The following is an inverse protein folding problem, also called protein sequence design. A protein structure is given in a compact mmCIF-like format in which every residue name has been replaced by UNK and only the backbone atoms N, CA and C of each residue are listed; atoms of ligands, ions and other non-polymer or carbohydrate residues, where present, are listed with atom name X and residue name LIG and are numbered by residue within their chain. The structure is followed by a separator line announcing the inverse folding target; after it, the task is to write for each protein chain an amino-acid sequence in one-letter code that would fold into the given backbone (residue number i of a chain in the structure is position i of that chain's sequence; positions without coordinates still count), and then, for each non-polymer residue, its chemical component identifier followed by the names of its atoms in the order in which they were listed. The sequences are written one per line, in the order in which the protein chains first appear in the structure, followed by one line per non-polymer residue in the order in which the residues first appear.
data_IF_321321387950
#
_entry.id   IF_321321387950
#
_cell.length_a   1.000
_cell.length_b   1.000
_cell.length_c   1.000
_cell.angle_alpha   90.00
_cell.angle_beta   90.00
_cell.angle_gamma   90.00
#
_symmetry.space_group_name_H-M   'P 1'
#
loop_
_entity.id
_entity.type
_entity.pdbx_description
1 polymer ?
#
# COMPACT_ATOMS: atom_id res chain seq x y z
N UNK A 1 4.05 24.69 -6.81
CA UNK A 1 3.29 24.24 -7.34
C UNK A 1 3.66 23.42 -8.51
N UNK A 2 3.14 22.15 -8.48
CA UNK A 2 3.61 20.82 -9.89
C UNK A 2 4.10 21.78 -10.94
N UNK A 3 4.76 21.27 -11.77
CA UNK A 3 5.50 21.88 -13.14
C UNK A 3 4.83 21.50 -13.92
N UNK A 4 4.17 22.11 -15.18
CA UNK A 4 3.62 21.70 -15.90
C UNK A 4 4.67 20.24 -17.22
N UNK A 5 5.50 19.94 -17.16
CA UNK A 5 5.99 18.64 -16.94
C UNK A 5 5.52 18.02 -16.46
N UNK A 6 5.48 17.83 -14.98
CA UNK A 6 5.39 16.98 -13.69
C UNK A 6 3.64 16.60 -14.55
N UNK A 7 2.83 17.36 -14.64
CA UNK A 7 1.30 17.37 -14.47
C UNK A 7 1.10 16.50 -16.02
N UNK A 8 2.03 16.99 -16.89
CA UNK A 8 2.12 16.29 -18.50
C UNK A 8 2.29 14.79 -18.44
N UNK A 9 3.61 14.69 -17.16
CA UNK A 9 3.94 13.19 -17.01
C UNK A 9 3.39 12.43 -16.55
N UNK A 10 2.51 12.60 -15.53
CA UNK A 10 1.65 11.88 -14.78
C UNK A 10 0.41 11.58 -15.30
N UNK A 11 -0.01 12.49 -16.46
CA UNK A 11 -1.12 11.74 -17.45
C UNK A 11 -0.64 10.84 -18.21
N UNK A 12 0.58 11.11 -19.05
CA UNK A 12 1.38 9.88 -19.48
C UNK A 12 1.36 8.52 -19.10
N UNK A 13 2.05 8.71 -17.38
CA UNK A 13 1.79 7.45 -16.54
C UNK A 13 0.26 6.69 -16.18
N UNK A 14 -0.32 7.35 -16.08
CA UNK A 14 -2.12 7.16 -16.29
C UNK A 14 -2.08 6.55 -17.46
N UNK A 15 -1.72 6.81 -18.21
CA UNK A 15 -2.14 5.92 -19.72
C UNK A 15 -1.38 4.51 -19.24
N UNK A 16 -0.45 4.81 -18.85
CA UNK A 16 0.60 4.06 -19.61
C UNK A 16 -0.17 2.37 -18.04
N UNK A 17 -0.41 2.92 -16.98
CA UNK A 17 -1.13 2.39 -15.88
C UNK A 17 -2.90 1.22 -16.48
N UNK A 18 -2.75 2.32 -17.15
CA UNK A 18 -4.71 2.21 -17.95
C UNK A 18 -4.40 0.94 -18.88
N UNK A 19 -3.53 1.07 -19.90
CA UNK A 19 -2.85 0.49 -21.15
C UNK A 19 -2.42 -0.97 -20.28
N UNK A 20 -1.79 -0.91 -18.98
CA UNK A 20 -1.06 -2.23 -18.64
C UNK A 20 -2.68 -2.99 -18.65
N UNK A 21 -3.08 -2.14 -17.71
CA UNK A 21 -4.53 -3.04 -16.99
C UNK A 21 -5.72 -4.00 -17.89
N UNK A 22 -5.34 -2.83 -18.93
CA UNK A 22 -6.22 -3.67 -20.01
C UNK A 22 -5.68 -4.80 -20.43
N UNK A 23 -4.15 -4.65 -20.78
CA UNK A 23 -3.42 -5.57 -21.80
C UNK A 23 -3.10 -6.85 -21.00
N UNK A 24 -2.92 -7.02 -19.63
CA UNK A 24 -2.78 -7.74 -18.89
C UNK A 24 -4.22 -8.58 -18.49
N UNK A 25 -5.59 -7.62 -18.31
CA UNK A 25 -6.57 -8.34 -18.52
C UNK A 25 -7.41 -9.08 -19.55
N UNK A 26 -6.86 -8.56 -20.89
CA UNK A 26 -7.53 -9.69 -21.92
C UNK A 26 -6.44 -10.61 -22.09
N UNK A 27 -5.25 -10.59 -21.69
CA UNK A 27 -4.45 -11.81 -21.95
C UNK A 27 -4.65 -12.91 -20.66
N UNK A 28 -5.42 -12.22 -19.74
CA UNK A 28 -5.88 -13.46 -18.04
C UNK A 28 -7.07 -14.04 -19.13
N UNK A 29 -7.62 -13.31 -20.20
CA UNK A 29 -8.77 -14.20 -20.54
C UNK A 29 -8.84 -14.82 -21.85
N UNK A 30 -8.23 -14.39 -22.70
CA UNK A 30 -7.55 -14.98 -23.62
C UNK A 30 -6.24 -16.43 -23.60
N UNK A 31 -5.81 -16.57 -22.38
CA UNK A 31 -4.59 -17.11 -22.37
C UNK A 31 -5.05 -18.49 -22.09
N UNK A 32 -4.62 -19.56 -23.29
CA UNK A 32 -5.17 -21.01 -23.48
C UNK A 32 -4.79 -22.01 -22.07
N UNK A 33 -4.17 -21.39 -20.86
CA UNK A 33 -3.43 -22.47 -19.73
C UNK A 33 -3.05 -21.40 -18.93
N UNK A 34 -3.23 -21.50 -17.19
CA UNK A 34 -2.53 -20.66 -16.02
C UNK A 34 -1.00 -20.37 -16.38
N UNK A 35 0.02 -21.47 -17.17
CA UNK A 35 0.94 -21.47 -17.42
C UNK A 35 1.40 -20.58 -18.40
N UNK A 36 0.57 -20.53 -19.61
CA UNK A 36 1.11 -19.03 -20.73
C UNK A 36 0.56 -18.20 -20.16
N UNK A 37 -0.43 -17.83 -19.33
CA UNK A 37 -0.36 -16.28 -18.75
C UNK A 37 0.28 -16.42 -17.85
N UNK A 38 0.93 -17.21 -16.79
CA UNK A 38 1.94 -16.78 -15.51
C UNK A 38 3.13 -16.85 -16.45
N UNK A 39 3.54 -17.12 -17.48
CA UNK A 39 5.27 -16.62 -17.92
C UNK A 39 4.91 -15.18 -18.57
N UNK A 40 3.46 -14.79 -19.26
CA UNK A 40 3.53 -13.81 -19.69
C UNK A 40 3.54 -12.54 -18.63
N UNK A 41 2.97 -12.90 -17.49
CA UNK A 41 2.76 -11.90 -16.29
C UNK A 41 4.06 -11.60 -15.43
N UNK A 42 4.72 -12.78 -15.50
CA UNK A 42 6.10 -13.08 -14.96
C UNK A 42 7.26 -12.52 -15.75
N UNK A 43 6.84 -11.99 -17.53
CA UNK A 43 7.70 -11.40 -18.05
C UNK A 43 7.55 -9.99 -18.60
N UNK A 44 6.58 -9.68 -18.09
CA UNK A 44 5.90 -8.39 -17.96
C UNK A 44 6.19 -7.29 -16.60
N UNK A 45 6.40 -7.91 -15.59
CA UNK A 45 6.48 -7.08 -14.45
C UNK A 45 7.18 -6.11 -14.51
N UNK A 46 8.53 -5.86 -14.79
CA UNK A 46 9.20 -5.18 -14.62
C UNK A 46 8.31 -3.66 -15.81
N UNK A 47 7.55 -4.23 -16.92
CA UNK A 47 6.59 -2.80 -17.64
C UNK A 47 5.38 -2.47 -17.45
N UNK A 48 4.83 -3.56 -16.99
CA UNK A 48 3.41 -3.60 -16.40
C UNK A 48 3.15 -2.61 -15.27
N UNK A 49 1.93 -2.62 -15.00
CA UNK A 49 1.56 -1.95 -13.89
C UNK A 49 1.70 -2.87 -12.21
N UNK A 50 2.44 -4.04 -12.45
CA UNK A 50 1.97 -4.95 -11.18
C UNK A 50 3.29 -4.62 -11.14
N UNK A 51 3.54 -5.40 -9.69
CA UNK A 51 4.74 -5.65 -8.58
C UNK A 51 4.36 -6.59 -7.76
N UNK A 52 5.40 -7.26 -6.90
CA UNK A 52 5.65 -8.10 -5.66
C UNK A 52 5.40 -8.98 -6.17
N UNK A 53 5.10 -9.68 -7.40
CA UNK A 53 4.64 -11.16 -7.93
C UNK A 53 4.87 -12.14 -6.81
N UNK A 54 4.08 -13.23 -6.57
CA UNK A 54 4.43 -14.15 -5.67
C UNK A 54 3.64 -15.50 -6.34
N UNK A 55 4.08 -16.69 -5.96
CA UNK A 55 3.32 -17.84 -6.25
C UNK A 55 3.07 -18.29 -4.98
N UNK A 56 1.99 -18.85 -5.04
CA UNK A 56 1.13 -19.54 -3.83
C UNK A 56 1.13 -21.02 -4.58
N UNK A 57 1.95 -21.98 -3.88
CA UNK A 57 2.36 -23.24 -4.09
C UNK A 57 1.01 -24.02 -3.44
N UNK A 58 0.09 -23.78 -2.50
CA UNK A 58 -0.51 -24.67 -2.23
C UNK A 58 -1.71 -24.36 -2.46
N UNK A 59 -2.80 -24.75 -2.50
CA UNK A 59 -4.03 -25.49 -2.78
C UNK A 59 -5.35 -24.74 -2.05
N UNK A 60 -5.58 -23.61 -2.68
CA UNK A 60 -6.77 -22.26 -1.92
C UNK A 60 -7.68 -22.54 -2.60
N UNK A 61 -8.95 -23.30 -1.47
CA UNK A 61 -10.01 -24.17 -2.25
C UNK A 61 -10.39 -23.82 -3.54
N UNK A 62 -11.47 -22.93 -3.98
CA UNK A 62 -12.34 -23.37 -5.48
C UNK A 62 -10.86 -22.59 -6.19
N UNK A 63 -10.01 -21.67 -5.56
CA UNK A 63 -9.21 -21.07 -6.68
C UNK A 63 -8.06 -22.20 -6.69
N UNK A 64 -7.23 -23.24 -6.51
CA UNK A 64 -6.40 -23.23 -6.50
C UNK A 64 -5.55 -23.22 -6.07
N UNK A 65 -4.31 -23.48 -6.93
CA UNK A 65 -2.87 -22.63 -6.68
C UNK A 65 -3.53 -21.47 -6.94
N UNK A 66 -2.49 -20.26 -6.59
CA UNK A 66 -2.51 -18.99 -7.53
C UNK A 66 -1.14 -18.19 -7.46
N UNK A 67 -1.00 -17.02 -8.39
CA UNK A 67 -0.18 -15.79 -8.00
C UNK A 67 -0.75 -14.92 -7.35
N UNK A 68 -0.46 -14.06 -6.50
CA UNK A 68 -0.90 -12.88 -5.48
C UNK A 68 0.55 -11.74 -6.40
N UNK A 69 -0.03 -10.36 -6.13
CA UNK A 69 1.01 -9.24 -5.89
C UNK A 69 0.19 -8.08 -5.50
N UNK A 70 0.91 -7.18 -6.00
CA UNK A 70 0.23 -5.85 -6.09
C UNK A 70 -0.25 -5.19 -7.60
N UNK A 71 -0.70 -3.95 -7.65
CA UNK A 71 -0.95 -2.88 -8.97
C UNK A 71 -1.20 -1.77 -8.86
N UNK A 72 -0.56 -0.99 -9.36
CA UNK A 72 -0.96 0.10 -9.16
C UNK A 72 -2.46 0.58 -10.15
N UNK A 73 -3.23 1.15 -10.27
CA UNK A 73 -4.36 1.65 -10.29
C UNK A 73 -4.81 3.02 -10.49
N UNK A 74 -5.82 3.54 -11.60
CA UNK A 74 -5.96 5.39 -11.56
C UNK A 74 -7.56 5.42 -11.85
N UNK A 75 -7.84 6.27 -10.84
CA UNK A 75 -9.02 6.43 -11.11
C UNK A 75 -9.24 8.19 -10.83
N UNK A 76 -10.18 8.81 -11.85
CA UNK A 76 -10.70 10.25 -10.93
C UNK A 76 -9.17 11.05 -10.79
N UNK A 77 -7.64 10.49 -11.61
CA UNK A 77 -6.45 11.38 -11.68
C UNK A 77 -6.32 10.92 -10.25
N UNK A 78 -6.66 10.22 -8.90
CA UNK A 78 -5.63 9.35 -8.23
C UNK A 78 -5.05 8.43 -8.63
N UNK A 79 -4.05 7.88 -7.80
CA UNK A 79 -3.38 6.54 -7.92
C UNK A 79 -3.81 5.63 -6.66
N UNK A 80 -4.58 4.32 -7.52
CA UNK A 80 -4.59 3.56 -6.05
C UNK A 80 -3.73 2.23 -6.12
N UNK A 81 -2.93 1.72 -4.88
CA UNK A 81 -2.86 0.07 -5.05
C UNK A 81 -3.85 -0.92 -4.68
N UNK A 82 -3.89 -1.97 -5.35
CA UNK A 82 -4.81 -3.05 -5.30
C UNK A 82 -4.06 -4.56 -4.90
N UNK A 83 -4.04 -4.81 -4.16
CA UNK A 83 -3.56 -6.09 -3.70
C UNK A 83 -4.33 -7.26 -4.60
N UNK A 84 -4.12 -7.76 -5.96
CA UNK A 84 -4.41 -8.86 -6.66
C UNK A 84 -4.27 -10.13 -6.44
N UNK A 85 -5.27 -10.95 -7.08
CA UNK A 85 -4.99 -12.23 -7.41
C UNK A 85 -5.19 -13.18 -8.37
N UNK A 86 -4.78 -13.67 -8.87
CA UNK A 86 -4.69 -14.77 -10.33
C UNK A 86 -4.85 -16.36 -9.72
N UNK A 87 -6.32 -17.27 -9.66
CA UNK A 87 -6.56 -18.45 -9.51
C UNK A 87 -6.00 -18.42 -10.71
N UNK A 88 -5.16 -20.17 -10.40
CA UNK A 88 -4.90 -21.01 -11.53
C UNK A 88 -5.95 -22.49 -11.63
N UNK A 89 -6.23 -22.74 -10.80
CA UNK A 89 -7.56 -23.72 -11.12
C UNK A 89 -8.19 -23.83 -12.67
N UNK A 90 -8.74 -25.04 -12.76
CA UNK A 90 -9.69 -24.85 -14.07
C UNK A 90 -10.43 -24.41 -14.18
N UNK A 91 -11.12 -24.20 -12.77
CA UNK A 91 -12.57 -23.65 -12.35
C UNK A 91 -13.00 -22.31 -12.32
N UNK A 92 -11.57 -21.44 -11.99
CA UNK A 92 -11.69 -20.40 -11.98
C UNK A 92 -10.26 -19.80 -12.39
N UNK A 93 -9.96 -20.23 -13.33
CA UNK A 93 -8.86 -19.30 -14.26
C UNK A 93 -9.67 -18.45 -15.38
N UNK A 94 -9.11 -17.30 -15.71
CA UNK A 94 -9.70 -16.25 -16.32
C UNK A 94 -10.33 -14.96 -15.28
N UNK A 95 -10.04 -15.49 -14.27
CA UNK A 95 -10.57 -14.20 -12.88
C UNK A 95 -9.62 -13.54 -12.68
N UNK A 96 -9.66 -12.21 -12.11
CA UNK A 96 -9.10 -11.59 -11.50
C UNK A 96 -9.38 -11.09 -10.20
N UNK A 97 -9.09 -11.52 -8.80
CA UNK A 97 -9.75 -11.08 -7.77
C UNK A 97 -8.70 -9.80 -7.01
N UNK A 98 -9.48 -8.28 -7.55
CA UNK A 98 -8.94 -7.62 -6.75
C UNK A 98 -8.76 -6.65 -5.75
N UNK A 99 -8.46 -6.32 -4.36
CA UNK A 99 -9.06 -5.90 -3.29
C UNK A 99 -8.26 -4.68 -3.20
N UNK A 100 -8.76 -3.72 -2.95
CA UNK A 100 -7.91 -2.34 -2.43
C UNK A 100 -7.11 -2.27 -1.23
N UNK A 101 -6.16 -1.86 -1.36
CA UNK A 101 -5.08 -1.85 -0.49
C UNK A 101 -5.13 -0.91 0.37
N UNK A 102 -6.12 0.29 0.55
CA UNK A 102 -6.80 1.24 1.24
C UNK A 102 -5.65 2.52 1.56
N UNK A 103 -4.47 2.33 0.92
CA UNK A 103 -3.88 3.46 0.49
C UNK A 103 -3.92 4.04 -1.39
N UNK A 104 -4.34 5.42 -0.99
CA UNK A 104 -4.32 5.98 -1.77
C UNK A 104 -3.09 7.52 -2.30
N UNK A 105 -3.06 7.72 -3.52
CA UNK A 105 -2.47 8.77 -3.41
C UNK A 105 -2.73 9.54 -4.27
N UNK A 106 -2.71 11.04 -4.09
CA UNK A 106 -3.25 12.37 -4.55
C UNK A 106 -2.98 12.74 -6.07
N UNK A 107 -3.43 13.43 -6.82
CA UNK A 107 -2.24 13.58 -8.41
C UNK A 107 -1.09 14.65 -7.69
N UNK A 108 -1.54 15.56 -6.79
CA UNK A 108 -0.54 16.37 -6.21
C UNK A 108 0.85 15.77 -5.28
N UNK A 109 0.22 14.45 -5.19
CA UNK A 109 1.07 13.81 -4.59
C UNK A 109 2.19 13.04 -5.31
N UNK A 110 1.95 12.43 -6.74
CA UNK A 110 2.45 11.97 -7.73
C UNK A 110 3.43 12.94 -8.36
N UNK A 111 2.70 13.99 -8.58
CA UNK A 111 3.12 15.16 -9.43
C UNK A 111 4.22 15.61 -8.54
N UNK A 112 4.58 15.84 -6.88
CA UNK A 112 5.73 15.97 -6.58
C UNK A 112 6.57 14.80 -6.97
N UNK A 113 5.89 13.48 -6.38
CA UNK A 113 7.24 12.70 -6.86
C UNK A 113 8.38 12.84 -8.08
N UNK A 114 7.31 13.14 -9.27
CA UNK A 114 7.54 13.26 -10.61
C UNK A 114 8.66 14.43 -10.46
N UNK A 115 8.42 15.66 -10.21
CA UNK A 115 9.52 16.70 -10.26
C UNK A 115 10.54 16.77 -8.62
N UNK A 116 10.11 16.22 -7.53
CA UNK A 116 11.50 16.22 -6.72
C UNK A 116 12.13 14.52 -6.71
N UNK A 117 11.36 13.77 -7.05
CA UNK A 117 12.14 12.59 -7.01
C UNK A 117 12.62 12.18 -8.53
N UNK A 118 11.89 12.80 -9.41
CA UNK A 118 12.66 12.45 -11.09
C UNK A 118 12.28 11.37 -11.01
N UNK A 119 10.26 11.30 -10.60
CA UNK A 119 10.18 9.81 -11.63
C UNK A 119 9.83 10.26 -13.16
N UNK A 120 10.06 9.40 -13.86
CA UNK A 120 9.87 9.51 -14.95
C UNK A 120 9.35 8.54 -15.87
N UNK A 121 9.28 7.13 -15.30
CA UNK A 121 8.59 6.03 -16.07
C UNK A 121 7.89 5.20 -14.45
N UNK A 122 6.93 4.04 -15.49
CA UNK A 122 5.86 3.28 -14.50
C UNK A 122 7.25 2.52 -13.49
N UNK A 123 8.47 2.03 -13.65
CA UNK A 123 9.11 0.94 -13.21
C UNK A 123 9.27 2.56 -11.81
N UNK A 124 10.13 3.28 -12.02
CA UNK A 124 10.56 4.12 -11.22
C UNK A 124 9.32 4.28 -10.37
N UNK A 125 8.15 4.43 -10.67
CA UNK A 125 7.10 4.90 -10.14
C UNK A 125 6.43 3.44 -8.91
N UNK A 126 6.73 2.76 -9.42
CA UNK A 126 6.58 1.40 -8.63
C UNK A 126 7.39 0.96 -7.54
N UNK A 127 8.90 1.29 -8.10
CA UNK A 127 9.89 1.17 -7.05
C UNK A 127 10.22 2.34 -5.80
N UNK A 128 9.67 3.33 -6.25
CA UNK A 128 9.84 4.71 -4.99
C UNK A 128 8.27 4.06 -4.27
N UNK A 129 6.80 3.62 -4.72
CA UNK A 129 5.97 3.05 -4.02
C UNK A 129 5.90 2.28 -2.87
N UNK A 130 7.18 0.65 -3.45
CA UNK A 130 7.30 -0.30 -2.75
C UNK A 130 8.46 -0.11 -1.86
N UNK A 131 9.32 0.70 -1.86
CA UNK A 131 10.39 1.27 -0.87
C UNK A 131 9.49 1.94 0.04
N UNK A 132 8.80 2.96 -0.45
CA UNK A 132 8.01 3.60 1.01
C UNK A 132 7.15 2.48 2.00
N UNK A 133 6.77 1.88 1.16
CA UNK A 133 5.94 0.72 1.76
C UNK A 133 6.83 -0.25 2.67
N UNK A 134 8.35 -0.81 2.20
CA UNK A 134 8.86 -1.26 3.01
C UNK A 134 9.38 -1.01 3.99
N UNK A 135 10.29 0.36 3.57
CA UNK A 135 10.53 1.35 4.86
C UNK A 135 9.76 1.63 5.98
N UNK A 136 8.54 2.19 5.53
CA UNK A 136 7.69 1.82 6.80
C UNK A 136 7.37 0.47 7.30
N UNK A 137 7.23 -0.39 6.62
CA UNK A 137 7.29 -1.82 7.72
C UNK A 137 8.06 -1.89 8.47
N UNK A 138 9.39 -2.00 7.69
CA UNK A 138 10.65 -2.34 8.35
C UNK A 138 11.38 -1.32 9.41
N UNK A 139 10.89 -0.23 9.43
CA UNK A 139 11.13 1.07 10.61
C UNK A 139 10.71 0.02 12.34
N UNK A 140 9.98 -0.88 12.51
CA UNK A 140 9.47 -1.15 13.70
C UNK A 140 7.76 -0.76 14.10
N UNK A 141 7.96 0.39 14.13
CA UNK A 141 7.04 1.61 14.40
C UNK A 141 5.71 0.50 14.78
N UNK A 142 4.79 0.12 13.99
CA UNK A 142 3.68 -0.98 13.94
C UNK A 142 4.19 -1.97 14.53
N UNK A 143 5.30 -2.90 14.53
CA UNK A 143 5.35 -4.05 15.76
C UNK A 143 5.53 -3.36 16.94
N UNK A 144 6.42 -2.31 17.26
CA UNK A 144 6.49 -1.93 18.77
C UNK A 144 5.43 -1.23 19.59
N UNK A 145 4.47 -0.29 18.21
CA UNK A 145 3.17 1.05 19.15
C UNK A 145 2.37 0.21 18.78
N UNK A 146 2.10 -0.11 17.76
CA UNK A 146 0.80 -0.62 17.37
C UNK A 146 0.45 0.23 15.91
N UNK A 147 -1.04 -0.53 15.21
CA UNK A 147 -1.29 0.26 14.24
C UNK A 147 -2.60 1.41 14.20
N UNK A 148 -2.49 2.76 14.08
CA UNK A 148 -3.20 3.77 14.09
C UNK A 148 -4.76 3.23 13.26
N UNK A 149 -5.90 3.76 14.09
CA UNK A 149 -6.98 3.89 13.77
C UNK A 149 -7.58 5.44 13.95
N UNK A 150 -7.19 6.52 12.69
CA UNK A 150 -6.95 7.37 12.75
C UNK A 150 -8.26 8.14 11.00
N UNK A 151 -9.46 8.87 11.71
CA UNK A 151 -10.20 9.18 10.85
C UNK A 151 -10.20 10.58 10.88
N UNK A 152 -8.74 11.40 11.19
CA UNK A 152 -7.83 12.08 10.70
C UNK A 152 -6.58 13.37 10.11
N UNK A 153 -6.21 14.02 10.01
CA UNK A 153 -5.00 14.46 9.27
C UNK A 153 -4.04 13.59 10.22
N UNK A 154 -2.33 13.42 9.65
CA UNK A 154 -1.76 12.50 10.34
C UNK A 154 -0.30 12.79 9.09
N UNK A 155 0.89 12.46 9.64
CA UNK A 155 2.13 12.37 9.35
C UNK A 155 2.70 11.20 8.89
N UNK A 156 3.72 10.71 8.43
CA UNK A 156 4.26 9.71 8.20
C UNK A 156 6.18 9.95 8.21
N UNK A 157 7.00 10.35 9.34
CA UNK A 157 7.80 10.98 9.23
C UNK A 157 8.82 9.67 9.12
N UNK A 158 9.85 10.34 8.11
CA UNK A 158 11.16 9.49 7.87
C UNK A 158 12.19 10.33 7.98
N UNK A 159 13.31 10.18 8.11
CA UNK A 159 14.67 10.83 8.59
C UNK A 159 14.81 11.81 7.74
N UNK A 160 14.24 11.87 6.24
CA UNK A 160 14.94 12.42 5.09
C UNK A 160 13.73 13.39 4.21
N UNK A 161 12.30 12.51 4.77
CA UNK A 161 10.99 12.84 4.65
C UNK A 161 9.92 12.83 5.52
N UNK A 162 9.11 13.91 5.24
CA UNK A 162 7.44 13.99 5.70
C UNK A 162 6.38 14.03 5.27
N UNK A 163 5.85 13.21 5.02
CA UNK A 163 4.75 12.73 4.22
C UNK A 163 3.21 13.32 5.16
N UNK A 164 2.68 13.90 4.03
CA UNK A 164 1.04 14.86 4.86
C UNK A 164 -0.45 13.87 4.24
N UNK A 165 -0.77 13.07 5.13
CA UNK A 165 -1.51 12.06 4.84
C UNK A 165 -2.74 12.53 5.75
N UNK A 166 -4.10 11.84 5.21
CA UNK A 166 -5.41 12.20 5.89
C UNK A 166 -6.02 10.99 5.85
N UNK A 167 -6.57 10.26 7.03
CA UNK A 167 -7.35 9.07 7.18
C UNK A 167 -8.78 9.77 6.88
N UNK A 168 -9.87 9.25 6.33
CA UNK A 168 -11.24 8.97 6.05
C UNK A 168 -12.07 7.73 6.30
N UNK A 169 -13.43 7.63 6.76
CA UNK A 169 -13.51 6.38 7.24
C UNK A 169 -14.78 6.31 6.09
N UNK A 170 -15.16 5.29 4.96
CA UNK A 170 -16.09 5.81 3.54
C UNK A 170 -17.35 5.41 4.35
N UNK A 171 -18.20 5.31 3.51
CA UNK A 171 -19.56 4.74 3.45
C UNK A 171 -20.04 3.20 4.11
N UNK A 172 -18.85 2.66 3.56
CA UNK A 172 -18.96 1.20 4.09
C UNK A 172 -18.00 0.65 5.30
N UNK A 173 -17.79 1.85 6.47
CA UNK A 173 -16.59 1.97 7.35
C UNK A 173 -15.28 1.06 6.96
N UNK A 174 -14.83 1.43 5.92
CA UNK A 174 -13.33 1.32 5.63
C UNK A 174 -13.07 2.17 5.88
N UNK A 175 -11.78 2.24 6.40
CA UNK A 175 -10.65 3.10 6.93
C UNK A 175 -10.30 2.92 5.52
N UNK A 176 -9.58 4.63 4.73
CA UNK A 176 -9.03 4.83 3.96
C UNK A 176 -7.89 5.61 3.89
N UNK A 177 -6.39 5.81 3.67
CA UNK A 177 -5.32 6.67 3.99
C UNK A 177 -5.02 7.44 2.83
N UNK A 178 -5.20 8.23 2.06
CA UNK A 178 -4.95 9.45 1.17
C UNK A 178 -3.88 10.06 2.01
N UNK A 179 -2.98 9.59 0.99
CA UNK A 179 -1.32 10.42 0.25
C UNK A 179 -1.69 11.83 -0.21
N UNK A 180 -1.66 13.41 0.78
CA UNK A 180 -2.04 14.66 0.14
C UNK A 180 -0.64 15.06 -0.88
N UNK A 181 0.27 15.18 -0.07
CA UNK A 181 1.66 15.82 -0.16
C UNK A 181 2.75 15.09 0.76
N UNK A 182 4.07 15.55 0.17
CA UNK A 182 4.88 15.35 0.84
C UNK A 182 6.58 16.74 1.00
N UNK A 183 7.35 16.67 1.99
CA UNK A 183 8.32 17.48 1.36
C UNK A 183 9.73 16.44 1.81
N UNK A 184 10.97 17.00 1.32
CA UNK A 184 12.08 16.56 1.52
C UNK A 184 12.98 16.89 2.64
N UNK A 185 14.10 16.31 3.14
CA UNK A 185 14.84 17.25 3.66
C UNK A 185 15.51 18.68 3.36
N UNK A 186 15.24 18.38 1.50
CA UNK A 186 16.12 19.90 0.81
C UNK A 186 15.24 20.77 1.00
N UNK A 187 13.75 20.70 1.37
CA UNK A 187 12.63 21.82 2.10
C UNK A 187 12.71 21.74 3.29
N UNK A 188 13.16 20.91 4.10
CA UNK A 188 13.19 21.45 5.64
C UNK A 188 13.41 22.93 5.62
N UNK A 189 12.85 23.30 6.83
CA UNK A 189 12.75 24.85 7.65
C UNK A 189 13.38 25.07 8.85
N UNK A 190 14.11 25.93 9.16
CA UNK A 190 14.20 26.37 10.60
C UNK A 190 15.06 24.81 10.99
N UNK A 191 14.28 24.63 12.87
CA UNK A 191 14.71 23.78 13.14
C UNK A 191 13.93 22.13 12.90
N UNK A 192 13.43 22.07 12.16
CA UNK A 192 12.95 20.78 11.45
C UNK A 192 13.30 19.12 11.49
N UNK A 193 14.40 19.57 11.22
CA UNK A 193 15.49 18.22 10.65
C UNK A 193 15.87 17.98 12.39
N UNK A 194 15.53 19.18 13.09
CA UNK A 194 15.83 18.50 14.83
C UNK A 194 15.43 18.41 15.21
N UNK A 195 13.74 18.53 15.00
CA UNK A 195 12.95 17.73 16.01
C UNK A 195 12.38 16.31 14.85
N UNK A 196 12.49 16.41 13.57
CA UNK A 196 12.80 15.14 12.84
C UNK A 196 13.13 13.59 14.04
N UNK A 197 14.47 13.98 13.71
CA UNK A 197 15.80 13.10 14.52
C UNK A 197 15.54 13.20 16.12
N UNK A 198 14.66 14.34 16.75
CA UNK A 198 14.40 13.90 18.09
C UNK A 198 13.14 12.87 17.73
N UNK A 199 12.08 13.24 17.43
CA UNK A 199 10.96 12.25 17.74
C UNK A 199 11.28 10.68 16.84
N UNK A 200 12.11 10.69 15.75
CA UNK A 200 12.29 9.00 15.75
C UNK A 200 13.56 8.24 16.59
N UNK A 201 14.38 9.23 16.96
CA UNK A 201 15.45 9.12 18.47
C UNK A 201 14.64 8.51 19.55
N UNK A 202 14.03 9.67 20.16
CA UNK A 202 12.80 8.77 21.31
C UNK A 202 11.83 7.99 21.42
N UNK A 203 11.62 7.54 19.99
CA UNK A 203 10.61 6.31 19.35
C UNK A 203 11.54 5.48 19.13
N UNK A 204 13.11 5.53 19.09
CA UNK A 204 14.07 4.86 18.51
C UNK A 204 13.30 3.64 17.63
N UNK A 205 13.05 4.31 16.09
CA UNK A 205 12.34 4.25 14.87
C UNK A 205 12.57 4.81 13.68
N UNK A 206 13.22 4.20 12.61
CA UNK A 206 13.45 4.89 11.31
C UNK A 206 12.62 5.49 10.80
N UNK A 207 11.31 5.16 11.04
CA UNK A 207 10.08 5.79 10.55
C UNK A 207 8.86 5.92 11.47
N UNK A 208 8.21 6.87 11.25
CA UNK A 208 6.41 6.67 12.67
C UNK A 208 5.55 7.13 11.67
N UNK A 209 4.71 7.07 12.22
CA UNK A 209 3.04 7.94 12.23
C UNK A 209 3.55 8.79 13.58
N UNK A 210 2.87 10.26 13.02
CA UNK A 210 2.52 11.60 14.27
C UNK A 210 1.03 11.77 14.01
N UNK A 211 -0.09 11.65 15.17
CA UNK A 211 -1.20 12.20 14.62
C UNK A 211 -0.99 13.43 14.70
N UNK A 212 -0.91 14.47 13.69
CA UNK A 212 -1.01 15.62 13.37
C UNK A 212 -0.73 16.19 12.31
N UNK A 213 -1.42 17.44 12.00
CA UNK A 213 -1.32 18.11 10.53
C UNK A 213 -0.02 18.80 10.52
N UNK A 214 0.89 18.93 11.09
CA UNK A 214 1.99 19.98 10.94
C UNK A 214 3.17 19.06 11.74
N UNK A 215 4.86 19.33 10.93
CA UNK A 215 5.87 19.17 11.90
C UNK A 215 5.94 20.09 13.10
N UNK A 216 5.52 19.64 14.45
CA UNK A 216 5.92 20.27 14.99
C UNK A 216 7.38 21.35 15.16
N UNK A 217 7.02 22.31 16.17
CA UNK A 217 8.26 23.57 16.19
C UNK A 217 9.05 23.15 16.71
N UNK A 218 8.42 22.60 18.19
CA UNK A 218 9.42 23.03 19.52
C UNK A 218 9.62 21.07 20.21
N UNK A 219 10.64 20.72 20.74
CA UNK A 219 10.34 19.57 21.51
C UNK A 219 9.40 19.26 22.78
N UNK A 220 8.53 20.56 22.90
CA UNK A 220 7.76 20.16 23.64
C UNK A 220 5.94 19.80 22.91
N UNK A 221 6.16 21.08 21.90
CA UNK A 221 5.31 19.91 20.65
C UNK A 221 5.51 18.75 20.45
N UNK A 222 6.41 17.83 19.80
CA UNK A 222 7.04 16.86 19.30
C UNK A 222 6.47 15.84 20.45
N UNK A 223 6.73 16.01 21.79
CA UNK A 223 6.61 15.32 23.09
C UNK A 223 5.35 15.08 23.13
N UNK A 224 4.22 16.28 23.07
CA UNK A 224 3.05 15.94 22.97
C UNK A 224 2.13 15.31 22.07
N UNK A 225 2.68 15.68 20.66
CA UNK A 225 2.37 15.16 19.38
C UNK A 225 2.56 13.64 19.69
N UNK A 226 3.81 12.48 19.80
CA UNK A 226 4.37 11.49 19.98
C UNK A 226 3.26 11.04 21.43
N UNK A 227 2.90 11.56 22.28
CA UNK A 227 2.07 11.30 23.32
C UNK A 227 0.40 10.90 23.03
N UNK A 228 0.03 12.06 22.39
CA UNK A 228 -1.07 11.80 21.46
C UNK A 228 -1.64 10.80 20.57
N UNK A 229 -0.13 10.32 19.70
CA UNK A 229 -0.25 9.60 18.66
C UNK A 229 -0.48 8.25 19.48
N UNK A 230 0.36 8.20 20.66
CA UNK A 230 0.68 6.48 21.20
C UNK A 230 -0.46 6.47 21.88
N UNK A 231 -1.37 7.35 22.92
CA UNK A 231 -2.97 7.29 22.96
C UNK A 231 -4.09 6.44 22.09
N UNK A 232 -3.94 6.76 20.51
CA UNK A 232 -4.74 6.38 19.04
C UNK A 232 -3.99 5.18 18.47
N UNK A 233 -3.01 5.02 18.63
CA UNK A 233 -2.16 3.86 18.58
C UNK A 233 -3.28 2.29 18.96
N UNK A 234 -4.01 1.56 18.07
CA UNK A 234 -4.06 0.56 18.52
C UNK A 234 -3.13 -0.64 18.60
N UNK A 235 -3.35 -1.87 19.84
CA UNK A 235 -2.39 -2.63 19.77
C UNK A 235 -2.47 -3.34 18.76
N UNK A 236 -1.53 -3.70 17.42
CA UNK A 236 -1.64 -4.53 16.31
C UNK A 236 -2.06 -5.63 16.41
N UNK A 237 -1.65 -6.39 17.31
CA UNK A 237 -2.23 -7.84 18.00
C UNK A 237 -4.24 -7.90 18.24
N UNK A 238 -4.67 -6.65 18.36
CA UNK A 238 -6.02 -6.23 17.87
C UNK A 238 -6.60 -5.83 17.03
N UNK A 239 -6.03 -5.60 16.08
CA UNK A 239 -6.36 -5.21 14.34
C UNK A 239 -6.19 -6.57 13.40
N UNK A 240 -4.85 -7.46 14.03
CA UNK A 240 -4.89 -8.59 13.19
C UNK A 240 -6.49 -9.44 13.84
N UNK A 241 -6.50 -9.24 15.12
CA UNK A 241 -7.28 -10.62 15.42
C UNK A 241 -8.97 -9.68 15.07
N UNK A 242 -8.93 -8.02 15.30
CA UNK A 242 -10.19 -7.38 14.12
C UNK A 242 -9.87 -8.14 12.78
N UNK A 243 -9.38 -8.11 12.46
CA UNK A 243 -9.28 -8.09 10.54
C UNK A 243 -9.70 -9.22 10.30
N UNK A 244 -8.64 -10.53 10.78
CA UNK A 244 -8.96 -11.56 10.57
C UNK A 244 -9.34 -12.13 11.59
N UNK A 245 -10.37 -11.97 12.99
CA UNK A 245 -10.96 -13.09 13.84
C UNK A 245 -10.01 -13.81 14.67
N UNK A 246 -8.92 -13.64 14.82
CA UNK A 246 -7.35 -14.73 15.47
C UNK A 246 -6.34 -14.46 15.71
N UNK A 247 -5.64 -14.67 17.35
CA UNK A 247 -4.83 -14.60 17.39
C UNK A 247 -3.65 -15.58 16.63
N UNK A 248 -2.61 -14.90 15.71
CA UNK A 248 -1.06 -15.13 15.23
C UNK A 248 -0.22 -16.18 16.04
N UNK A 249 -0.92 -17.34 16.34
CA UNK A 249 -0.18 -18.24 15.95
C UNK A 249 0.02 -19.69 16.23
N UNK A 250 -0.27 -20.42 15.01
CA UNK A 250 -1.20 -21.93 15.35
C UNK A 250 0.15 -22.61 14.11
N UNK A 251 1.48 -23.32 14.58
CA UNK A 251 1.87 -24.71 14.25
C UNK A 251 1.38 -25.68 14.11
N UNK A 252 1.23 -26.01 12.62
CA UNK A 252 0.54 -27.37 12.40
C UNK A 252 -0.06 -27.62 11.61
N UNK A 253 -1.24 -28.97 11.00
CA UNK A 253 -1.58 -28.95 9.47
C UNK A 253 -3.03 -28.60 9.89
N UNK A 254 -3.71 -28.31 11.58
CA UNK A 254 -4.99 -27.62 11.92
C UNK A 254 -5.16 -26.28 10.94
N UNK A 255 -3.68 -25.58 11.65
CA UNK A 255 -3.46 -24.09 11.11
C UNK A 255 -4.16 -24.30 10.07
N UNK A 256 -3.42 -24.40 9.58
CA UNK A 256 -2.92 -24.47 7.30
C UNK A 256 -4.14 -24.03 7.04
N UNK A 257 -5.55 -25.90 7.73
CA UNK A 257 -6.77 -26.01 7.12
C UNK A 257 -7.52 -24.44 7.72
N UNK A 258 -6.98 -23.93 8.62
CA UNK A 258 -8.34 -22.70 9.09
C UNK A 258 -7.56 -21.13 8.15
N UNK A 259 -6.46 -21.20 8.32
CA UNK A 259 -6.04 -20.27 7.43
C UNK A 259 -6.80 -20.26 5.85
N UNK A 260 -6.72 -21.38 5.40
CA UNK A 260 -7.02 -21.40 3.83
C UNK A 260 -8.46 -21.15 3.65
N UNK A 261 -8.95 -21.63 4.89
CA UNK A 261 -10.39 -21.21 4.93
C UNK A 261 -10.94 -19.80 5.32
N UNK A 262 -10.18 -18.92 5.92
CA UNK A 262 -9.99 -17.58 6.09
C UNK A 262 -9.97 -16.80 4.92
N UNK A 263 -9.10 -16.93 4.28
CA UNK A 263 -8.51 -16.42 2.59
C UNK A 263 -9.74 -16.94 2.09
N UNK A 264 -10.28 -17.92 1.60
CA UNK A 264 -11.13 -18.40 0.66
C UNK A 264 -12.25 -17.40 1.05
N UNK A 265 -13.10 -17.27 2.30
CA UNK A 265 -14.17 -16.51 2.87
C UNK A 265 -13.92 -14.88 2.20
N UNK A 266 -12.31 -14.66 2.82
CA UNK A 266 -11.80 -13.27 2.59
C UNK A 266 -11.88 -12.96 0.63
N UNK A 267 -11.19 -13.85 -0.18
CA UNK A 267 -11.32 -13.45 -1.34
C UNK A 267 -12.77 -13.76 -1.83
N UNK A 268 -13.54 -14.78 -1.35
CA UNK A 268 -15.15 -14.59 -2.17
C UNK A 268 -15.96 -13.61 -1.98
N UNK A 269 -15.25 -12.44 -0.71
CA UNK A 269 -16.30 -10.95 -0.64
C UNK A 269 -16.14 -9.91 -1.99
N UNK A 270 -15.09 -10.41 -2.59
CA UNK A 270 -14.55 -9.59 -3.69
C UNK A 270 -14.46 -10.30 -5.41
N UNK A 271 -14.26 -11.99 -5.44
CA UNK A 271 -14.66 -12.32 -6.60
C UNK A 271 -15.77 -12.06 -7.19
N UNK A 272 -15.74 -11.57 -8.39
CA UNK A 272 -16.39 -10.83 -9.30
C UNK A 272 -17.62 -12.47 -9.85
N UNK A 273 -17.42 -13.04 -9.60
CA UNK A 273 -17.99 -14.81 -10.13
C UNK A 273 -18.71 -14.99 -8.95
N UNK A 274 -18.78 -14.50 -7.73
CA UNK A 274 -19.30 -14.74 -6.71
C UNK A 274 -20.07 -13.94 -5.72
N UNK A 275 -19.85 -12.15 -5.91
CA UNK A 275 -20.43 -11.46 -5.49
C UNK A 275 -21.49 -10.99 -6.18
#
# INVERSE_FOLDING_TARGET
MPTDFAAKKWKELQQEIQYSHETISQRLILAPTPESFTTFLKAQEANSNHFGLKYIDKKIGIYGKMYTGQCLFVEKGHLYIDNIWYPLSKQRFGTRIAVDAIDTYSSHYVEQLIDRKGINTLTELKLEIAEQFEQYNSSGFAEQYGMMDVDSDFLVIYRDMVVFNYGETDENNTARVMRKSFITKNEFKGNQKEIIDFILNKLGVEACILTTYAIPRTFNEANNAIEDTLKRVRDFKTQIETVTGSPIKHEGFKAEKKQIRQIVKYLSKYDPNIA
#
